data_IF_034527479475
#
_entry.id   IF_034527479475
#
_cell.length_a   1.000
_cell.length_b   1.000
_cell.length_c   1.000
_cell.angle_alpha   90.00
_cell.angle_beta   90.00
_cell.angle_gamma   90.00
#
_symmetry.space_group_name_H-M   'P 1'
#
loop_
_entity.id
_entity.type
_entity.pdbx_description
1 polymer ?
#
# COMPACT_ATOMS: atom_id res chain seq x y z
N UNK A 1 50.54 10.83 -31.05
CA UNK A 1 49.72 10.13 -29.84
C UNK A 1 49.45 11.34 -28.52
N UNK A 2 48.25 11.86 -29.37
CA UNK A 2 47.82 13.16 -28.41
C UNK A 2 46.93 12.76 -26.55
N UNK A 3 47.60 12.95 -25.49
CA UNK A 3 47.07 13.07 -24.38
C UNK A 3 45.66 13.71 -24.51
N UNK A 4 44.51 13.22 -23.55
CA UNK A 4 43.53 14.20 -23.49
C UNK A 4 43.53 14.69 -22.02
N UNK A 5 43.17 16.05 -22.06
CA UNK A 5 43.05 16.47 -21.07
C UNK A 5 41.68 16.85 -19.99
N UNK A 6 42.06 17.34 -18.82
CA UNK A 6 41.65 16.84 -17.84
C UNK A 6 40.66 18.39 -17.90
N UNK A 7 39.51 18.12 -17.85
CA UNK A 7 38.05 19.66 -17.38
C UNK A 7 37.55 19.93 -16.04
N UNK A 8 38.25 20.74 -15.72
CA UNK A 8 38.24 21.12 -14.39
C UNK A 8 36.72 21.62 -14.46
N UNK A 9 35.25 21.21 -14.15
CA UNK A 9 33.79 21.88 -13.21
C UNK A 9 34.42 22.04 -11.84
N UNK A 10 33.97 23.06 -12.05
CA UNK A 10 33.84 24.10 -10.65
C UNK A 10 32.52 23.96 -10.18
N UNK A 11 31.82 23.38 -9.20
CA UNK A 11 30.51 23.72 -9.04
C UNK A 11 30.75 24.12 -7.39
N UNK A 12 29.48 25.56 -7.86
CA UNK A 12 29.61 26.83 -6.55
C UNK A 12 28.83 25.89 -5.54
N UNK A 13 29.24 25.61 -4.05
CA UNK A 13 28.39 25.25 -3.67
C UNK A 13 27.80 26.63 -2.54
N UNK A 14 26.50 26.91 -2.76
CA UNK A 14 25.91 27.50 -1.86
C UNK A 14 25.38 26.87 -0.50
N UNK A 15 25.85 27.80 0.69
CA UNK A 15 25.31 27.60 1.94
C UNK A 15 23.80 28.43 2.32
N UNK A 16 22.86 27.64 2.36
CA UNK A 16 22.00 28.00 3.22
C UNK A 16 21.79 27.75 4.50
N UNK A 17 22.28 29.19 5.91
CA UNK A 17 22.28 28.86 6.78
C UNK A 17 20.88 29.17 7.13
N UNK A 18 20.61 27.49 8.33
CA UNK A 18 19.59 27.69 8.94
C UNK A 18 19.73 28.18 10.72
N UNK A 19 19.81 29.38 10.91
CA UNK A 19 19.86 29.28 12.51
C UNK A 19 18.32 29.05 12.84
N UNK A 20 18.28 28.06 13.80
CA UNK A 20 17.12 27.17 14.65
C UNK A 20 17.64 28.05 15.96
N UNK A 21 16.22 29.52 16.29
CA UNK A 21 16.08 29.48 17.61
C UNK A 21 15.46 29.15 18.59
N UNK A 22 16.16 28.76 19.65
CA UNK A 22 15.61 27.76 20.79
C UNK A 22 15.04 28.95 21.69
N UNK A 23 13.34 28.40 22.29
CA UNK A 23 13.00 29.23 23.52
C UNK A 23 12.66 28.18 24.40
N UNK A 24 13.64 28.36 25.51
CA UNK A 24 13.36 27.60 26.41
C UNK A 24 12.94 28.15 27.72
N UNK A 25 11.44 28.01 28.22
CA UNK A 25 11.06 29.07 29.50
C UNK A 25 10.81 27.93 30.56
N UNK A 26 11.16 27.41 31.38
CA UNK A 26 10.76 26.69 32.46
C UNK A 26 10.89 27.49 34.06
N UNK A 27 9.77 27.93 34.57
CA UNK A 27 9.40 27.79 35.79
C UNK A 27 8.84 27.89 36.25
N UNK A 28 7.84 27.03 37.52
CA UNK A 28 7.73 26.95 38.80
C UNK A 28 6.81 28.10 39.31
N UNK A 29 5.92 27.50 39.80
CA UNK A 29 5.63 26.33 40.90
C UNK A 29 4.12 26.64 41.84
N UNK A 30 3.74 25.91 42.66
CA UNK A 30 2.83 26.15 43.94
C UNK A 30 1.84 25.46 43.77
N UNK A 31 1.46 24.55 44.83
CA UNK A 31 0.77 23.56 45.33
C UNK A 31 -0.90 24.51 45.65
N UNK A 32 -2.12 23.19 45.50
CA UNK A 32 -3.30 23.75 46.39
C UNK A 32 -4.10 22.31 45.92
N UNK A 33 -4.26 21.49 46.98
CA UNK A 33 -5.24 20.57 47.33
C UNK A 33 -6.09 20.99 47.11
N UNK A 34 -7.43 20.41 46.58
CA UNK A 34 -8.55 20.42 46.63
C UNK A 34 -9.87 19.77 45.89
N UNK A 35 -10.23 18.72 46.40
CA UNK A 35 -11.11 17.63 45.92
C UNK A 35 -12.45 19.00 45.59
N UNK A 36 -12.96 18.91 43.79
CA UNK A 36 -14.31 19.37 43.90
C UNK A 36 -14.57 18.84 42.75
N UNK A 37 -15.72 17.79 42.42
CA UNK A 37 -17.40 18.06 41.87
C UNK A 37 -16.86 17.33 40.61
N UNK A 38 -17.13 16.48 39.90
CA UNK A 38 -18.40 15.93 39.03
C UNK A 38 -19.15 17.17 38.68
N UNK A 39 -19.42 17.46 37.69
CA UNK A 39 -20.56 18.35 36.86
C UNK A 39 -21.26 17.38 35.62
N UNK A 40 -21.52 16.87 35.72
CA UNK A 40 -22.47 16.02 34.42
C UNK A 40 -22.67 16.88 33.97
N UNK A 41 -22.49 17.39 32.95
CA UNK A 41 -23.19 17.83 32.06
C UNK A 41 -23.78 17.22 30.38
N UNK A 42 -25.17 16.69 30.88
CA UNK A 42 -25.79 16.14 30.14
C UNK A 42 -26.05 17.38 29.05
N UNK A 43 -25.79 17.19 28.11
CA UNK A 43 -26.42 17.65 26.74
C UNK A 43 -26.99 16.81 26.41
N UNK A 44 -27.95 17.07 26.10
CA UNK A 44 -28.90 16.44 24.89
C UNK A 44 -28.85 16.94 23.67
N UNK A 45 -26.83 16.85 23.05
CA UNK A 45 -27.85 16.75 21.58
C UNK A 45 -28.34 15.65 20.94
N UNK A 46 -29.50 16.39 20.45
CA UNK A 46 -30.31 15.58 19.55
C UNK A 46 -29.00 15.44 18.43
N UNK A 47 -28.83 14.16 18.26
CA UNK A 47 -27.74 13.90 17.26
C UNK A 47 -28.97 13.85 15.78
N UNK A 48 -28.36 14.91 15.29
CA UNK A 48 -29.42 15.01 13.88
C UNK A 48 -28.67 14.38 12.82
N UNK A 49 -29.29 13.01 12.52
CA UNK A 49 -28.83 12.70 11.80
C UNK A 49 -29.01 13.07 10.42
N UNK A 50 -28.83 13.99 9.99
CA UNK A 50 -28.42 14.57 8.35
C UNK A 50 -28.12 13.91 7.94
N UNK A 51 -29.02 12.59 6.94
CA UNK A 51 -28.46 11.81 6.06
C UNK A 51 -27.92 12.94 5.08
N UNK A 52 -27.03 13.10 4.47
CA UNK A 52 -25.99 13.31 3.33
C UNK A 52 -27.01 13.14 2.28
N UNK A 53 -27.69 14.11 1.04
CA UNK A 53 -27.88 13.54 -0.18
C UNK A 53 -26.41 13.43 -1.06
N UNK A 54 -26.19 11.92 -1.01
CA UNK A 54 -24.83 12.17 -1.47
C UNK A 54 -25.42 11.99 -3.08
N UNK A 55 -24.30 12.15 -4.15
CA UNK A 55 -24.41 11.96 -5.40
C UNK A 55 -24.20 10.66 -6.08
N UNK A 56 -23.20 9.95 -4.87
CA UNK A 56 -23.21 8.49 -5.47
C UNK A 56 -23.89 8.10 -4.43
N UNK A 57 -25.10 6.78 -5.21
CA UNK A 57 -26.21 5.89 -4.87
C UNK A 57 -26.08 5.12 -3.51
N UNK A 58 -26.14 5.15 -2.66
CA UNK A 58 -26.25 3.90 -1.58
C UNK A 58 -25.96 3.10 -2.26
N UNK A 59 -27.18 2.48 -2.93
CA UNK A 59 -27.15 0.93 -4.01
C UNK A 59 -25.86 0.32 -4.98
N UNK A 60 -25.17 1.36 -5.56
CA UNK A 60 -24.30 1.42 -5.88
C UNK A 60 -23.11 1.46 -5.05
N UNK A 61 -23.17 1.66 -3.84
CA UNK A 61 -21.61 1.15 -3.25
C UNK A 61 -22.19 0.31 -2.32
N UNK A 62 -23.42 -0.22 -1.91
CA UNK A 62 -23.96 -1.53 -1.55
C UNK A 62 -23.17 -3.11 -2.41
N UNK A 63 -23.67 -2.42 -3.53
CA UNK A 63 -23.64 -3.66 -4.94
C UNK A 63 -21.77 -4.12 -4.71
N UNK A 64 -20.94 -2.56 -5.09
CA UNK A 64 -19.72 -2.62 -5.34
C UNK A 64 -19.55 -3.12 -4.00
N UNK A 65 -19.68 -2.78 -2.39
CA UNK A 65 -18.94 -3.68 -1.19
C UNK A 65 -19.25 -5.17 -1.22
N UNK A 66 -20.20 -5.30 -1.64
CA UNK A 66 -20.79 -6.73 -1.95
C UNK A 66 -20.15 -7.53 -2.87
N UNK A 67 -19.71 -6.99 -4.04
CA UNK A 67 -19.09 -7.25 -4.98
C UNK A 67 -16.90 -7.65 -4.27
N UNK A 68 -16.81 -6.44 -3.91
CA UNK A 68 -15.23 -6.74 -2.78
C UNK A 68 -15.26 -8.15 -2.09
N UNK A 69 -16.07 -8.22 -0.90
CA UNK A 69 -16.47 -9.13 -0.30
C UNK A 69 -16.55 -10.76 -0.91
N UNK A 70 -17.26 -10.84 -1.94
CA UNK A 70 -17.40 -12.05 -3.08
C UNK A 70 -16.03 -12.14 -3.44
N UNK A 71 -14.94 -11.27 -3.65
CA UNK A 71 -14.15 -11.22 -5.10
C UNK A 71 -14.70 -11.15 -6.11
N UNK A 72 -15.36 -10.86 -6.38
CA UNK A 72 -16.52 -10.64 -7.96
C UNK A 72 -16.62 -9.54 -8.52
N UNK A 73 -15.36 -8.75 -8.04
CA UNK A 73 -15.73 -7.19 -8.24
C UNK A 73 -15.19 -7.36 -10.32
N UNK A 74 -14.28 -7.49 -10.76
CA UNK A 74 -14.18 -7.58 -12.37
C UNK A 74 -15.61 -7.96 -13.04
N UNK A 75 -16.25 -8.97 -12.36
CA UNK A 75 -17.24 -9.82 -12.87
C UNK A 75 -18.41 -8.73 -13.05
N UNK A 76 -18.61 -8.35 -11.69
CA UNK A 76 -20.02 -7.24 -11.62
C UNK A 76 -19.88 -5.85 -12.34
N UNK A 77 -18.21 -5.48 -12.61
CA UNK A 77 -18.51 -4.10 -13.42
C UNK A 77 -18.36 -4.36 -15.28
N UNK A 78 -18.09 -5.68 -15.57
CA UNK A 78 -18.21 -6.23 -16.91
C UNK A 78 -19.23 -5.36 -18.00
N UNK A 79 -19.91 -6.00 -17.13
CA UNK A 79 -21.62 -5.56 -18.06
C UNK A 79 -22.37 -3.70 -17.91
N UNK A 80 -21.59 -3.42 -16.87
CA UNK A 80 -21.89 -2.27 -16.43
C UNK A 80 -21.18 -0.86 -17.04
N UNK A 81 -20.06 -1.14 -17.84
CA UNK A 81 -18.93 -0.37 -18.58
C UNK A 81 -19.54 0.40 -19.29
N UNK A 82 -19.87 1.87 -19.86
CA UNK A 82 -20.38 2.80 -20.52
C UNK A 82 -19.45 3.61 -21.18
N UNK A 83 -19.81 4.54 -22.23
CA UNK A 83 -19.05 5.03 -22.67
C UNK A 83 -18.26 4.10 -23.89
N UNK A 84 -17.45 5.12 -24.22
CA UNK A 84 -16.88 4.53 -25.71
C UNK A 84 -15.27 4.75 -26.07
N UNK A 85 -14.12 3.61 -25.66
CA UNK A 85 -13.17 3.60 -26.11
C UNK A 85 -13.03 4.62 -27.58
N UNK A 86 -12.25 5.53 -27.91
CA UNK A 86 -12.03 6.00 -29.44
C UNK A 86 -11.31 5.62 -29.97
N UNK A 87 -11.00 4.79 -31.26
CA UNK A 87 -9.75 4.58 -31.97
C UNK A 87 -9.05 6.04 -32.43
N UNK A 88 -8.07 6.10 -32.61
CA UNK A 88 -7.28 7.39 -33.48
C UNK A 88 -7.83 8.11 -34.57
N UNK A 89 -8.72 7.40 -35.14
CA UNK A 89 -9.33 7.51 -36.55
C UNK A 89 -11.09 8.48 -36.18
N UNK A 90 -11.29 7.87 -34.52
CA UNK A 90 -12.67 8.70 -34.44
C UNK A 90 -12.13 9.99 -33.38
N UNK A 91 -11.00 9.79 -32.58
CA UNK A 91 -10.50 10.47 -32.17
C UNK A 91 -9.89 12.43 -33.11
N UNK A 92 -10.22 11.71 -34.21
CA UNK A 92 -9.15 12.88 -35.29
C UNK A 92 -10.21 13.95 -36.04
N UNK A 93 -11.53 13.18 -35.30
CA UNK A 93 -12.91 13.89 -35.85
C UNK A 93 -13.19 15.60 -34.72
N UNK A 94 -12.64 15.47 -33.63
CA UNK A 94 -12.75 16.17 -32.84
C UNK A 94 -11.19 17.44 -32.40
N UNK A 95 -10.39 16.99 -33.53
CA UNK A 95 -9.25 17.67 -33.04
C UNK A 95 -9.48 19.13 -34.47
N UNK A 96 -10.87 19.80 -34.85
CA UNK A 96 -11.31 20.93 -35.49
C UNK A 96 -11.43 21.82 -34.52
N UNK A 97 -11.50 21.18 -33.06
CA UNK A 97 -11.15 21.55 -31.50
C UNK A 97 -10.22 21.76 -30.89
N UNK A 98 -9.57 23.23 -31.06
CA UNK A 98 -8.03 23.40 -30.23
C UNK A 98 -7.85 22.79 -29.23
N UNK A 99 -8.52 22.71 -28.33
CA UNK A 99 -8.78 22.11 -27.29
C UNK A 99 -8.40 20.76 -27.00
N UNK A 100 -9.24 19.86 -27.93
CA UNK A 100 -9.01 18.51 -28.16
C UNK A 100 -7.48 18.40 -28.92
N UNK A 101 -7.15 19.04 -30.14
CA UNK A 101 -5.85 18.64 -30.54
C UNK A 101 -4.69 18.75 -29.74
N UNK A 102 -5.01 20.02 -28.65
CA UNK A 102 -4.01 19.91 -28.12
C UNK A 102 -3.45 18.83 -27.07
N UNK A 103 -4.55 18.21 -26.03
CA UNK A 103 -4.25 16.84 -25.37
C UNK A 103 -4.10 15.96 -26.29
N UNK A 104 -4.61 15.84 -27.71
CA UNK A 104 -4.37 14.44 -28.50
C UNK A 104 -3.05 14.79 -29.06
N UNK A 105 -2.17 15.53 -29.13
CA UNK A 105 -0.93 16.05 -29.22
C UNK A 105 -0.21 15.27 -27.79
N UNK A 106 -0.73 15.68 -26.67
CA UNK A 106 -0.22 15.16 -25.65
C UNK A 106 -0.04 13.43 -25.08
N UNK A 107 -1.14 12.99 -26.06
CA UNK A 107 -1.34 11.78 -25.79
C UNK A 107 -0.24 11.29 -26.65
N UNK A 108 -0.29 11.75 -27.69
CA UNK A 108 0.63 11.09 -29.09
C UNK A 108 2.39 10.99 -28.60
N UNK A 109 2.40 12.34 -28.17
CA UNK A 109 3.92 12.36 -27.44
C UNK A 109 4.11 12.12 -25.91
N UNK A 110 3.14 11.11 -25.42
CA UNK A 110 3.26 10.48 -24.12
C UNK A 110 4.37 8.94 -24.17
N UNK A 111 5.16 9.09 -23.50
CA UNK A 111 5.89 7.95 -22.87
C UNK A 111 5.66 7.38 -21.65
N UNK A 112 4.86 6.06 -21.89
CA UNK A 112 4.75 5.56 -20.41
C UNK A 112 4.65 4.38 -20.83
N UNK A 113 4.33 3.56 -19.56
CA UNK A 113 4.30 1.94 -19.12
C UNK A 113 3.16 1.08 -19.53
N UNK A 114 1.74 2.53 -19.58
CA UNK A 114 0.50 2.15 -19.86
C UNK A 114 0.13 2.50 -21.24
N UNK A 115 -0.99 2.34 -22.24
CA UNK A 115 -1.14 2.76 -23.41
C UNK A 115 -2.05 4.30 -22.78
N UNK A 116 -2.03 4.84 -22.90
CA UNK A 116 -3.05 6.14 -22.90
C UNK A 116 -4.30 5.96 -23.81
N UNK A 117 -5.40 7.15 -23.79
CA UNK A 117 -6.35 6.73 -24.43
C UNK A 117 -7.39 7.59 -24.89
N UNK A 118 -8.36 7.53 -24.75
CA UNK A 118 -9.84 8.79 -25.22
C UNK A 118 -10.70 7.71 -24.19
N UNK A 119 -11.65 8.11 -23.72
CA UNK A 119 -13.33 7.48 -23.57
C UNK A 119 -14.27 8.95 -23.89
N UNK A 120 -15.06 8.51 -24.67
CA UNK A 120 -16.00 9.12 -25.29
C UNK A 120 -17.33 8.56 -24.34
N UNK A 121 -17.85 9.56 -23.24
CA UNK A 121 -18.73 9.34 -22.24
C UNK A 121 -19.21 10.78 -21.93
N UNK A 122 -20.79 10.52 -21.21
CA UNK A 122 -21.32 11.94 -20.42
C UNK A 122 -21.04 11.59 -19.09
N UNK A 123 -19.74 11.91 -18.84
CA UNK A 123 -19.21 11.41 -17.41
C UNK A 123 -20.03 12.60 -16.45
N UNK A 124 -20.34 13.88 -16.73
CA UNK A 124 -21.04 14.87 -15.53
C UNK A 124 -22.75 14.86 -15.87
N UNK A 125 -23.47 13.88 -16.88
CA UNK A 125 -24.89 13.51 -16.47
C UNK A 125 -25.74 14.21 -17.38
N UNK A 126 -24.85 15.40 -17.45
CA UNK A 126 -25.79 16.48 -18.79
C UNK A 126 -26.77 16.28 -19.73
N UNK A 127 -26.13 15.19 -20.80
CA UNK A 127 -26.78 14.51 -21.68
C UNK A 127 -26.09 15.14 -22.44
N UNK A 128 -24.55 15.16 -22.37
CA UNK A 128 -23.38 16.02 -23.46
C UNK A 128 -22.28 15.06 -23.64
N UNK A 129 -21.65 14.45 -24.37
CA UNK A 129 -21.20 13.58 -24.71
C UNK A 129 -19.68 14.64 -24.32
N UNK A 130 -18.56 13.76 -22.99
CA UNK A 130 -17.20 14.40 -22.72
C UNK A 130 -15.94 13.41 -23.15
N UNK A 131 -14.92 14.02 -23.34
CA UNK A 131 -13.98 13.38 -23.43
C UNK A 131 -12.89 13.35 -22.52
N UNK A 132 -12.85 12.13 -21.84
CA UNK A 132 -11.77 11.91 -21.07
C UNK A 132 -10.39 11.09 -21.10
N UNK A 133 -9.21 11.98 -21.41
CA UNK A 133 -8.57 11.44 -21.54
C UNK A 133 -7.48 11.04 -20.28
N UNK A 134 -7.28 9.99 -20.55
CA UNK A 134 -5.64 9.13 -19.86
C UNK A 134 -4.77 9.01 -20.19
N UNK A 135 -3.32 9.74 -19.87
CA UNK A 135 -1.85 10.42 -20.50
C UNK A 135 -0.96 9.77 -19.62
N UNK A 136 -0.29 8.50 -19.65
CA UNK A 136 0.75 8.48 -19.57
C UNK A 136 1.70 9.40 -19.01
N UNK A 137 2.37 9.53 -17.84
CA UNK A 137 2.85 10.78 -17.91
C UNK A 137 4.66 10.12 -17.32
N UNK A 138 5.14 8.49 -18.13
CA UNK A 138 6.41 8.20 -17.87
C UNK A 138 6.63 8.05 -16.48
N UNK A 139 7.70 7.29 -16.27
CA UNK A 139 8.22 6.58 -15.13
C UNK A 139 7.87 5.51 -14.51
N UNK A 140 8.34 4.68 -13.38
CA UNK A 140 8.23 3.63 -12.70
C UNK A 140 7.45 3.48 -11.92
N UNK A 141 6.95 4.50 -11.47
CA UNK A 141 5.78 5.30 -10.66
C UNK A 141 4.92 4.69 -10.95
N UNK A 142 4.54 4.94 -12.52
CA UNK A 142 3.03 4.65 -13.60
C UNK A 142 2.38 5.77 -13.38
N UNK A 143 3.01 6.95 -13.16
CA UNK A 143 1.51 7.93 -13.19
C UNK A 143 1.00 8.33 -14.81
N UNK A 144 -0.31 8.83 -14.22
CA UNK A 144 -0.50 9.32 -15.86
C UNK A 144 -2.01 10.56 -15.56
N UNK A 145 -2.06 11.45 -16.29
CA UNK A 145 -2.88 12.66 -16.30
C UNK A 145 -4.08 12.30 -16.99
N UNK A 146 -5.10 12.45 -16.08
CA UNK A 146 -6.53 12.24 -16.01
C UNK A 146 -7.17 13.65 -16.58
N UNK A 147 -7.31 14.09 -17.62
CA UNK A 147 -8.17 15.17 -18.38
C UNK A 147 -9.85 14.93 -18.78
N UNK A 148 -10.28 15.60 -18.10
CA UNK A 148 -12.10 16.03 -18.76
C UNK A 148 -12.01 17.36 -19.40
N UNK A 149 -12.38 16.88 -20.58
CA UNK A 149 -12.87 18.47 -21.72
C UNK A 149 -14.20 17.64 -21.74
N UNK A 150 -15.06 18.67 -21.01
CA UNK A 150 -16.47 18.88 -21.01
C UNK A 150 -16.88 19.38 -22.11
N UNK A 151 -18.30 18.58 -22.86
CA UNK A 151 -18.81 19.18 -24.42
C UNK A 151 -19.52 19.66 -24.30
N UNK A 152 -20.18 20.69 -25.46
CA UNK A 152 -21.00 21.81 -25.35
C UNK A 152 -22.09 21.84 -25.86
N UNK A 153 -22.67 22.31 -26.02
CA UNK A 153 -24.06 22.26 -27.10
C UNK A 153 -23.75 22.33 -28.48
N UNK A 154 -22.61 23.69 -28.77
CA UNK A 154 -22.46 24.10 -30.04
C UNK A 154 -20.92 23.46 -30.54
N UNK A 155 -21.11 21.96 -29.43
CA UNK A 155 -19.75 21.07 -30.22
C UNK A 155 -18.43 21.56 -30.14
N UNK A 156 -18.22 22.04 -29.50
CA UNK A 156 -16.66 22.67 -28.76
C UNK A 156 -16.53 22.28 -27.12
N UNK A 157 -15.36 22.35 -26.78
CA UNK A 157 -14.81 21.35 -25.95
C UNK A 157 -14.04 22.36 -25.07
N UNK A 158 -14.28 22.38 -23.56
CA UNK A 158 -13.52 22.93 -22.89
C UNK A 158 -12.83 21.82 -21.13
N UNK A 159 -11.46 22.28 -21.32
CA UNK A 159 -11.10 21.30 -20.12
C UNK A 159 -11.71 21.80 -18.63
N UNK A 160 -12.48 20.78 -18.20
CA UNK A 160 -12.76 21.37 -17.00
C UNK A 160 -12.42 20.74 -15.56
N UNK A 161 -11.89 19.50 -15.37
CA UNK A 161 -10.31 18.64 -14.68
C UNK A 161 -9.40 18.19 -15.33
N UNK A 162 -8.41 18.15 -14.42
CA UNK A 162 -6.78 17.74 -14.98
C UNK A 162 -6.13 17.69 -13.14
N UNK A 163 -6.06 15.98 -13.57
CA UNK A 163 -5.43 15.61 -12.08
C UNK A 163 -3.98 14.41 -12.49
N UNK A 164 -2.97 14.85 -12.17
CA UNK A 164 -2.09 13.36 -11.96
C UNK A 164 -2.28 12.20 -10.86
N UNK A 165 -2.19 11.13 -11.53
CA UNK A 165 -2.58 10.10 -10.62
C UNK A 165 -1.91 9.16 -10.92
N UNK A 166 -1.88 8.37 -9.42
CA UNK A 166 -1.04 6.92 -10.10
C UNK A 166 -1.84 5.96 -11.32
N UNK A 167 -1.19 4.85 -11.91
CA UNK A 167 -1.75 4.14 -12.61
C UNK A 167 -3.08 3.07 -11.74
N UNK A 168 -4.03 3.40 -11.82
CA UNK A 168 -4.92 2.28 -11.58
C UNK A 168 -5.76 1.95 -12.50
N UNK A 169 -6.38 0.21 -12.78
CA UNK A 169 -7.73 0.19 -13.57
C UNK A 169 -8.76 0.93 -13.68
N UNK A 170 -9.50 1.86 -14.13
CA UNK A 170 -10.22 2.71 -14.21
C UNK A 170 -11.11 2.46 -16.00
N UNK A 171 -12.51 2.56 -15.37
CA UNK A 171 -13.48 2.31 -15.81
C UNK A 171 -14.73 3.28 -15.82
N UNK A 172 -15.19 3.92 -16.57
CA UNK A 172 -16.64 4.56 -16.91
C UNK A 172 -17.73 3.08 -16.54
N UNK A 173 -18.80 3.55 -15.33
CA UNK A 173 -19.97 2.32 -15.32
C UNK A 173 -20.96 3.09 -15.68
N UNK A 174 -22.33 2.93 -16.02
CA UNK A 174 -23.38 2.97 -16.01
C UNK A 174 -24.15 2.51 -14.41
N UNK A 175 -24.98 3.31 -14.14
CA UNK A 175 -25.75 2.55 -13.16
C UNK A 175 -26.64 3.48 -12.96
N UNK A 176 -27.89 2.55 -12.79
CA UNK A 176 -29.31 3.38 -13.31
C UNK A 176 -29.24 3.98 -14.58
N UNK A 177 -29.59 5.31 -14.66
CA UNK A 177 -29.62 6.67 -15.54
C UNK A 177 -28.11 7.38 -15.74
N UNK A 178 -27.09 6.95 -14.43
CA UNK A 178 -26.00 8.22 -14.38
C UNK A 178 -24.65 7.10 -14.73
N UNK A 179 -23.96 8.09 -15.63
CA UNK A 179 -21.75 7.44 -15.68
C UNK A 179 -21.46 7.82 -14.26
N UNK A 180 -20.27 6.73 -13.92
CA UNK A 180 -19.68 7.14 -12.66
C UNK A 180 -18.39 6.50 -12.79
N UNK A 181 -17.04 7.02 -12.73
CA UNK A 181 -15.76 6.58 -13.04
C UNK A 181 -15.43 5.73 -11.99
N UNK A 182 -14.87 4.36 -11.95
CA UNK A 182 -14.83 3.25 -10.82
C UNK A 182 -13.24 3.35 -11.15
N UNK A 183 -12.47 3.45 -9.80
CA UNK A 183 -11.26 3.26 -10.23
C UNK A 183 -10.76 1.91 -9.18
N UNK A 184 -9.87 1.00 -9.52
CA UNK A 184 -9.46 -0.17 -8.86
C UNK A 184 -8.60 0.72 -7.49
N UNK A 185 -8.77 0.28 -6.48
CA UNK A 185 -7.78 0.95 -5.17
C UNK A 185 -7.05 0.08 -4.60
N UNK A 186 -5.92 0.30 -4.75
CA UNK A 186 -4.45 -0.32 -4.64
C UNK A 186 -4.08 -0.07 -3.16
N UNK A 187 -3.98 -1.20 -2.15
CA UNK A 187 -2.75 -0.98 -0.87
C UNK A 187 -1.42 -1.32 -1.60
N UNK A 188 -0.54 -0.07 -1.38
CA UNK A 188 0.35 0.13 -1.41
C UNK A 188 1.47 -0.44 -0.47
N UNK A 189 0.73 -1.09 0.75
CA UNK A 189 1.55 -1.75 1.88
C UNK A 189 1.43 -3.22 1.50
N UNK A 190 0.33 -4.05 0.94
CA UNK A 190 -0.17 -5.04 0.50
C UNK A 190 0.22 -5.47 -1.10
N UNK A 191 0.53 -4.07 -1.60
CA UNK A 191 0.55 -4.45 -3.25
C UNK A 191 -0.64 -4.99 -3.75
N UNK A 192 -1.52 -5.54 -3.11
CA UNK A 192 -2.90 -6.14 -3.33
C UNK A 192 -4.18 -4.83 -4.06
N UNK A 193 -4.94 -4.82 -4.71
CA UNK A 193 -6.17 -4.19 -4.70
C UNK A 193 -7.01 -4.48 -3.84
N UNK A 194 -7.36 -3.59 -3.02
CA UNK A 194 -8.48 -3.36 -1.80
C UNK A 194 -9.79 -2.75 -1.25
N UNK A 195 -10.16 -2.73 -3.14
CA UNK A 195 -11.21 -1.81 -3.34
C UNK A 195 -11.47 -0.87 -4.53
N UNK A 196 -12.36 0.01 -4.56
CA UNK A 196 -12.88 1.10 -5.69
C UNK A 196 -13.18 2.31 -5.47
N UNK A 197 -12.21 3.18 -5.88
CA UNK A 197 -12.71 4.50 -5.72
C UNK A 197 -13.84 4.73 -6.65
N UNK A 198 -14.96 5.93 -6.35
CA UNK A 198 -16.32 5.82 -6.96
C UNK A 198 -16.14 7.29 -7.28
N UNK A 199 -16.01 8.34 -8.47
CA UNK A 199 -16.29 9.12 -8.94
C UNK A 199 -17.41 9.81 -10.02
N UNK A 200 -17.85 10.24 -8.89
CA UNK A 200 -19.16 11.10 -9.62
C UNK A 200 -18.65 12.80 -9.96
N UNK A 201 -19.11 13.24 -11.11
CA UNK A 201 -18.92 14.35 -11.59
C UNK A 201 -20.26 15.10 -11.59
N UNK A 202 -19.73 16.61 -11.61
CA UNK A 202 -21.36 17.98 -12.29
C UNK A 202 -20.41 19.04 -12.55
N UNK A 203 -21.13 19.36 -13.46
CA UNK A 203 -20.14 20.41 -14.28
C UNK A 203 -18.85 20.03 -14.95
N UNK A 204 -18.59 18.70 -15.27
CA UNK A 204 -17.12 18.59 -16.03
C UNK A 204 -16.24 18.32 -14.40
N UNK A 205 -16.33 18.58 -13.60
CA UNK A 205 -15.72 18.40 -12.40
C UNK A 205 -15.84 17.24 -11.47
N UNK A 206 -14.78 16.35 -10.54
CA UNK A 206 -15.11 15.45 -9.49
C UNK A 206 -15.88 16.52 -8.37
N UNK A 207 -17.33 15.67 -8.21
CA UNK A 207 -17.95 16.63 -7.39
C UNK A 207 -18.03 15.40 -5.85
N UNK A 208 -18.13 14.64 -6.20
CA UNK A 208 -18.09 13.26 -4.94
C UNK A 208 -17.20 12.07 -5.42
N UNK A 209 -16.46 11.78 -4.32
CA UNK A 209 -15.93 10.47 -4.47
C UNK A 209 -16.25 9.55 -3.30
N UNK A 210 -16.34 8.35 -3.18
CA UNK A 210 -16.57 7.26 -2.43
C UNK A 210 -15.21 6.42 -2.04
N UNK A 211 -14.20 6.15 -1.47
CA UNK A 211 -13.65 5.32 -1.30
C UNK A 211 -14.25 3.68 -0.69
N UNK A 212 -13.67 2.76 -1.32
CA UNK A 212 -14.51 1.29 -0.51
C UNK A 212 -13.19 0.77 -0.80
N UNK A 213 -12.56 0.28 0.99
CA UNK A 213 -11.77 -0.33 1.20
C UNK A 213 -12.13 -1.77 2.01
N UNK A 214 -11.48 -2.65 1.51
CA UNK A 214 -11.49 -4.37 1.79
C UNK A 214 -10.58 -3.89 3.58
N UNK A 215 -10.79 -4.21 4.55
CA UNK A 215 -10.37 -4.44 6.05
C UNK A 215 -10.93 -5.32 6.61
N UNK A 216 -9.50 -5.57 7.50
CA UNK A 216 -10.31 -6.96 8.23
C UNK A 216 -10.63 -5.93 9.91
N UNK A 217 -11.74 -6.75 10.08
CA UNK A 217 -12.58 -6.24 11.78
C UNK A 217 -12.20 -7.22 12.88
N UNK A 218 -10.96 -7.54 12.92
CA UNK A 218 -10.69 -8.58 14.00
C UNK A 218 -10.35 -9.54 13.41
N UNK A 219 -9.92 -11.11 13.79
CA UNK A 219 -9.66 -12.03 13.57
C UNK A 219 -10.12 -13.37 14.50
N UNK A 220 -10.97 -14.23 12.92
CA UNK A 220 -10.31 -15.84 13.66
C UNK A 220 -9.27 -16.38 13.81
N UNK A 221 -8.90 -16.85 14.62
CA UNK A 221 -7.19 -17.19 15.20
C UNK A 221 -7.60 -19.05 15.05
N UNK A 222 -6.55 -19.36 14.57
CA UNK A 222 -6.69 -20.90 14.11
C UNK A 222 -5.37 -21.28 14.47
N UNK A 223 -5.11 -22.16 15.20
CA UNK A 223 -3.80 -22.35 15.76
C UNK A 223 -3.44 -24.27 15.10
N UNK A 224 -2.25 -24.45 14.81
CA UNK A 224 -1.90 -25.96 14.52
C UNK A 224 -0.52 -26.01 14.74
N UNK A 225 -0.29 -27.05 15.79
CA UNK A 225 0.93 -27.52 16.23
C UNK A 225 1.22 -28.86 15.92
N UNK A 226 2.51 -29.25 15.54
CA UNK A 226 3.39 -30.96 15.27
C UNK A 226 3.64 -31.39 16.32
N UNK A 227 3.60 -30.77 17.53
CA UNK A 227 4.29 -31.27 18.78
C UNK A 227 3.53 -30.61 20.18
N UNK A 228 3.38 -30.97 21.15
CA UNK A 228 2.91 -30.38 22.60
C UNK A 228 4.57 -29.02 22.75
N UNK A 229 5.35 -29.50 22.41
CA UNK A 229 6.68 -28.67 22.73
C UNK A 229 6.66 -27.10 22.33
N UNK A 230 5.84 -27.27 20.94
CA UNK A 230 5.90 -25.70 20.54
C UNK A 230 4.44 -25.28 20.37
N UNK A 231 3.37 -25.44 21.33
CA UNK A 231 1.85 -24.76 21.43
C UNK A 231 2.22 -23.61 22.21
N UNK A 232 3.50 -23.42 23.06
CA UNK A 232 3.81 -22.30 23.88
C UNK A 232 4.54 -21.19 22.92
N UNK A 233 5.25 -21.71 22.16
CA UNK A 233 5.91 -20.55 21.47
C UNK A 233 4.91 -19.94 20.33
N UNK A 234 4.17 -21.11 19.79
CA UNK A 234 3.04 -20.34 19.14
C UNK A 234 2.19 -19.67 19.74
N UNK A 235 1.64 -19.76 20.80
CA UNK A 235 0.77 -18.65 21.41
C UNK A 235 1.78 -17.48 21.95
N UNK A 236 3.16 -17.29 21.78
CA UNK A 236 4.14 -16.20 22.46
C UNK A 236 3.79 -15.42 20.76
N UNK A 237 4.15 -16.32 19.91
CA UNK A 237 4.20 -15.81 18.60
C UNK A 237 2.71 -14.91 18.01
N UNK A 238 1.68 -15.82 18.92
CA UNK A 238 0.26 -15.14 18.41
C UNK A 238 0.21 -13.88 18.66
N UNK A 239 1.02 -13.65 20.19
CA UNK A 239 1.11 -12.41 21.02
C UNK A 239 1.68 -11.28 19.91
N UNK A 240 2.80 -11.89 19.27
CA UNK A 240 3.90 -11.25 18.77
C UNK A 240 3.44 -10.72 17.28
N UNK A 241 2.61 -11.07 16.70
CA UNK A 241 2.16 -10.93 15.48
C UNK A 241 0.88 -9.94 15.65
N UNK A 242 -0.05 -10.01 16.66
CA UNK A 242 -1.04 -8.85 17.10
C UNK A 242 -1.06 -7.80 17.41
N UNK A 243 0.55 -7.62 17.41
CA UNK A 243 1.12 -6.13 18.13
C UNK A 243 1.91 -5.72 16.96
N UNK A 244 1.94 -6.60 15.62
CA UNK A 244 2.93 -6.26 14.64
C UNK A 244 2.16 -5.33 13.66
N UNK A 245 2.62 -4.16 13.21
CA UNK A 245 2.48 -3.16 12.47
C UNK A 245 3.20 -2.57 11.58
N UNK A 246 2.98 -3.03 10.50
CA UNK A 246 3.72 -2.79 9.09
C UNK A 246 4.37 -1.40 9.32
N UNK A 247 3.06 -0.94 9.79
CA UNK A 247 3.24 1.08 9.60
C UNK A 247 4.46 1.61 10.45
N UNK A 248 4.53 1.12 11.66
CA UNK A 248 5.36 1.59 12.27
C UNK A 248 6.65 1.59 11.93
N UNK A 249 7.61 1.98 11.41
CA UNK A 249 9.11 2.26 10.46
C UNK A 249 9.81 2.06 11.79
N UNK A 250 10.03 2.57 12.88
CA UNK A 250 10.85 2.66 14.04
C UNK A 250 10.66 1.40 15.01
N UNK A 251 9.78 0.58 14.50
CA UNK A 251 9.87 -0.14 15.67
C UNK A 251 9.36 -1.95 15.07
N UNK A 252 9.65 -2.06 13.52
CA UNK A 252 9.28 -4.02 12.88
C UNK A 252 10.47 -4.41 13.56
N UNK A 253 11.39 -4.28 13.57
CA UNK A 253 12.81 -5.72 14.08
C UNK A 253 12.27 -6.56 14.98
N UNK A 254 11.51 -7.57 14.66
CA UNK A 254 11.24 -7.79 16.15
C UNK A 254 12.54 -9.12 16.44
N UNK A 255 13.20 -9.10 17.26
CA UNK A 255 14.74 -9.37 18.01
C UNK A 255 14.02 -10.67 18.52
N UNK A 256 14.11 -12.04 18.51
CA UNK A 256 13.80 -13.40 19.28
C UNK A 256 14.96 -13.64 20.18
N UNK A 257 14.88 -14.71 21.19
CA UNK A 257 14.82 -14.91 22.36
C UNK A 257 16.25 -15.56 21.90
N UNK A 258 16.26 -16.10 20.83
CA UNK A 258 17.51 -16.64 20.17
C UNK A 258 18.53 -15.94 19.69
N UNK A 259 18.23 -15.14 19.70
CA UNK A 259 19.48 -13.94 18.24
C UNK A 259 20.07 -13.20 19.33
N UNK A 260 21.18 -12.93 18.63
CA UNK A 260 22.24 -12.00 19.20
C UNK A 260 22.26 -10.33 18.36
N UNK A 261 21.91 -9.58 18.87
CA UNK A 261 22.09 -8.14 17.83
C UNK A 261 23.18 -8.12 17.97
N UNK A 262 23.91 -7.72 16.22
CA UNK A 262 25.35 -7.15 16.47
C UNK A 262 25.51 -5.78 16.61
N UNK A 263 26.94 -5.33 17.03
CA UNK A 263 27.20 -3.84 16.76
C UNK A 263 28.01 -3.91 15.70
N UNK A 264 28.15 -2.03 15.11
CA UNK A 264 29.12 -2.41 13.80
C UNK A 264 30.33 -2.69 13.90
N UNK A 265 31.20 -2.31 14.96
CA UNK A 265 32.58 -3.15 15.32
C UNK A 265 32.27 -4.82 15.34
N UNK A 266 31.42 -5.49 15.21
CA UNK A 266 30.72 -6.69 14.91
C UNK A 266 31.42 -7.26 13.58
N UNK A 267 30.52 -6.32 12.26
CA UNK A 267 30.33 -6.71 11.26
C UNK A 267 31.22 -5.89 10.29
N UNK A 268 32.12 -5.14 10.60
CA UNK A 268 32.52 -4.49 9.43
C UNK A 268 33.11 -5.11 8.77
N UNK A 269 33.80 -6.18 8.81
CA UNK A 269 34.16 -7.14 7.93
C UNK A 269 33.63 -7.69 7.05
N UNK A 270 32.19 -7.54 6.74
CA UNK A 270 31.07 -8.40 5.57
C UNK A 270 30.49 -7.00 4.63
N UNK A 271 30.64 -5.66 5.31
CA UNK A 271 30.41 -4.12 4.71
C UNK A 271 30.31 -4.53 3.37
N UNK A 272 31.00 -4.75 2.36
CA UNK A 272 31.60 -5.13 1.14
C UNK A 272 30.42 -3.64 0.16
N UNK A 273 29.25 -4.54 0.36
CA UNK A 273 28.09 -3.88 -0.79
C UNK A 273 27.11 -3.86 -0.40
N UNK A 274 26.79 -3.92 0.95
CA UNK A 274 24.97 -4.28 1.58
C UNK A 274 24.52 -2.81 1.32
N UNK A 275 24.19 -1.86 0.29
CA UNK A 275 23.76 -0.55 0.21
C UNK A 275 22.08 -0.35 0.58
N UNK A 276 22.39 -0.67 1.64
CA UNK A 276 21.02 -0.25 2.30
C UNK A 276 20.99 0.57 3.64
N UNK A 277 20.32 1.51 4.06
CA UNK A 277 20.76 2.32 5.10
C UNK A 277 19.99 1.54 6.16
N UNK A 278 18.99 0.67 6.29
CA UNK A 278 18.01 0.66 7.36
C UNK A 278 18.03 -1.13 7.93
N UNK A 279 19.57 -1.61 7.47
CA UNK A 279 19.99 -3.50 7.72
C UNK A 279 20.06 -3.18 9.70
N UNK A 280 19.42 -4.92 10.22
CA UNK A 280 19.95 -4.59 11.24
C UNK A 280 20.58 -6.04 11.42
N UNK A 281 21.84 -6.10 12.11
CA UNK A 281 22.87 -7.18 12.00
C UNK A 281 22.33 -8.17 13.18
N UNK A 282 22.29 -9.53 13.28
CA UNK A 282 21.83 -10.60 13.65
C UNK A 282 22.78 -11.60 13.77
N UNK A 283 22.97 -12.87 14.61
CA UNK A 283 23.26 -13.84 14.62
C UNK A 283 22.77 -14.82 15.41
N UNK A 284 22.48 -16.21 14.78
CA UNK A 284 21.63 -17.33 15.59
C UNK A 284 22.18 -18.72 14.97
N UNK A 285 22.02 -19.78 15.41
CA UNK A 285 21.93 -21.03 15.02
C UNK A 285 20.62 -21.17 14.50
N UNK A 286 20.53 -20.44 13.05
CA UNK A 286 19.26 -21.00 12.54
C UNK A 286 18.99 -22.16 12.40
N UNK A 287 20.03 -23.19 11.59
CA UNK A 287 19.55 -24.72 11.16
C UNK A 287 20.01 -25.32 12.46
N UNK A 288 20.53 -25.32 13.21
CA UNK A 288 20.58 -26.23 14.42
C UNK A 288 21.82 -27.05 14.23
N UNK A 289 22.84 -27.13 13.62
CA UNK A 289 23.77 -27.88 13.33
C UNK A 289 25.20 -27.13 14.78
N UNK A 290 24.55 -25.79 15.26
CA UNK A 290 25.62 -25.55 16.21
C UNK A 290 26.26 -24.60 16.46
N UNK A 291 26.63 -24.25 15.08
CA UNK A 291 27.45 -22.82 14.24
C UNK A 291 26.32 -21.88 14.22
N UNK A 292 27.06 -20.63 14.68
CA UNK A 292 25.68 -19.27 14.45
C UNK A 292 26.25 -18.91 12.69
N UNK A 293 24.78 -18.92 12.39
CA UNK A 293 24.46 -17.90 10.86
C UNK A 293 25.03 -16.15 11.69
N UNK A 294 25.41 -15.42 10.61
CA UNK A 294 25.58 -13.84 10.53
C UNK A 294 24.19 -13.87 9.46
N UNK A 295 23.54 -13.10 9.47
CA UNK A 295 22.19 -12.61 8.66
C UNK A 295 21.88 -10.93 9.25
N UNK A 296 21.35 -10.30 7.98
CA UNK A 296 20.44 -9.09 8.13
C UNK A 296 19.05 -9.55 7.79
N UNK A 297 18.39 -8.51 8.46
CA UNK A 297 16.82 -8.23 8.29
C UNK A 297 16.53 -6.47 8.20
N UNK A 298 15.66 -6.28 7.55
CA UNK A 298 15.26 -4.98 7.28
C UNK A 298 13.53 -5.09 6.79
N UNK A 299 12.76 -3.68 6.63
CA UNK A 299 11.73 -3.61 5.69
C UNK A 299 12.21 -2.37 4.52
N UNK A 300 12.30 -3.16 3.00
CA UNK A 300 12.50 -2.56 2.03
C UNK A 300 11.21 -1.62 1.69
N UNK A 301 11.38 -0.29 1.80
CA UNK A 301 10.13 0.16 1.43
C UNK A 301 10.04 0.87 -0.48
N UNK A 302 9.30 0.76 -1.34
CA UNK A 302 9.27 1.02 -2.50
C UNK A 302 8.75 1.82 -3.31
N UNK A 303 8.93 3.09 -3.97
CA UNK A 303 8.50 3.96 -4.21
C UNK A 303 7.80 3.49 -5.38
N UNK A 304 7.51 2.69 -6.21
CA UNK A 304 7.15 2.04 -7.15
C UNK A 304 5.94 1.10 -6.77
N UNK A 305 5.21 0.96 -8.38
CA UNK A 305 3.80 0.46 -8.10
C UNK A 305 4.58 -1.46 -8.46
N UNK A 306 5.78 -1.48 -9.04
CA UNK A 306 5.56 -2.69 -9.71
C UNK A 306 6.55 -3.68 -8.39
N UNK A 307 6.96 -2.93 -7.24
CA UNK A 307 8.13 -4.05 -6.48
C UNK A 307 7.20 -3.85 -5.25
N UNK A 308 7.16 -5.05 -4.40
CA UNK A 308 6.71 -5.42 -3.21
C UNK A 308 7.53 -4.28 -1.97
N UNK A 309 6.53 -3.96 -1.09
CA UNK A 309 7.57 -3.47 0.44
C UNK A 309 7.19 -4.50 1.00
N UNK A 310 8.57 -5.06 1.79
CA UNK A 310 8.51 -6.19 2.49
C UNK A 310 9.75 -6.49 3.08
N UNK A 311 10.18 -7.92 3.91
CA UNK A 311 10.97 -8.16 3.98
C UNK A 311 12.27 -8.38 2.82
N UNK A 312 13.22 -7.56 3.42
CA UNK A 312 14.52 -7.46 3.21
C UNK A 312 15.52 -8.52 4.19
N UNK A 313 16.12 -9.10 3.30
CA UNK A 313 17.12 -10.13 4.52
C UNK A 313 18.48 -11.35 3.10
N UNK A 314 19.20 -11.17 4.06
CA UNK A 314 20.82 -11.80 3.59
C UNK A 314 21.46 -12.41 4.97
N UNK A 315 21.71 -13.55 3.99
CA UNK A 315 22.70 -14.46 4.86
C UNK A 315 23.69 -14.55 4.03
N UNK A 316 24.87 -14.08 5.65
CA UNK A 316 26.18 -13.81 5.29
C UNK A 316 26.77 -15.12 5.13
N UNK A 317 27.05 -14.84 4.01
CA UNK A 317 27.83 -16.89 4.00
C UNK A 317 29.55 -16.60 3.19
N UNK A 318 30.53 -17.43 4.17
CA UNK A 318 31.84 -16.81 3.69
C UNK A 318 31.88 -17.18 2.45
N UNK A 319 31.27 -17.81 0.94
CA UNK A 319 31.75 -18.49 0.34
C UNK A 319 31.55 -18.14 -0.99
N UNK A 320 30.91 -16.58 -1.30
CA UNK A 320 30.42 -16.07 -2.32
C UNK A 320 31.76 -15.14 -2.78
N UNK A 321 31.38 -15.29 -4.26
CA UNK A 321 32.74 -14.78 -5.03
C UNK A 321 32.11 -13.18 -5.14
N UNK A 322 33.16 -12.41 -5.08
CA UNK A 322 33.25 -10.93 -4.87
C UNK A 322 31.85 -10.25 -6.24
N UNK A 323 31.35 -11.14 -7.20
CA UNK A 323 30.27 -10.96 -7.74
C UNK A 323 28.90 -11.11 -7.04
N UNK A 324 28.92 -12.10 -6.44
CA UNK A 324 27.18 -13.10 -6.39
C UNK A 324 26.40 -12.18 -5.10
N UNK A 325 25.24 -11.78 -4.86
CA UNK A 325 24.41 -10.94 -3.83
C UNK A 325 24.35 -12.15 -2.72
N UNK A 326 24.19 -11.80 -1.20
CA UNK A 326 23.62 -12.79 -0.14
C UNK A 326 22.43 -13.13 -0.76
N UNK A 327 22.33 -14.55 -0.33
CA UNK A 327 21.13 -15.36 -0.74
C UNK A 327 20.37 -14.80 0.24
N UNK A 328 18.99 -14.33 0.70
CA UNK A 328 18.04 -14.48 1.49
C UNK A 328 17.59 -15.90 1.92
N UNK A 329 17.29 -15.96 3.29
CA UNK A 329 17.22 -17.36 4.33
C UNK A 329 16.27 -18.44 4.01
N UNK A 330 14.82 -17.49 3.17
CA UNK A 330 13.65 -18.14 2.94
C UNK A 330 14.19 -19.04 1.81
N UNK A 331 15.02 -18.53 0.92
CA UNK A 331 15.65 -19.29 -0.57
C UNK A 331 16.89 -19.90 -0.31
N UNK A 332 17.43 -19.99 0.68
CA UNK A 332 18.76 -20.47 1.03
C UNK A 332 18.35 -22.03 1.81
N UNK A 333 17.68 -21.79 2.86
CA UNK A 333 17.02 -23.31 3.25
C UNK A 333 15.58 -23.51 2.34
N UNK A 334 15.61 -23.05 1.56
CA UNK A 334 14.55 -23.54 0.69
C UNK A 334 12.95 -24.10 1.66
N UNK A 335 12.60 -23.11 2.11
CA UNK A 335 11.31 -23.01 2.74
C UNK A 335 10.09 -22.64 2.28
N UNK A 336 9.58 -23.56 2.20
CA UNK A 336 8.40 -23.39 1.26
C UNK A 336 6.83 -22.80 2.06
N UNK A 337 7.04 -21.14 1.41
CA UNK A 337 5.85 -20.64 1.74
C UNK A 337 4.61 -20.29 1.21
N UNK A 338 5.21 -20.89 -0.34
CA UNK A 338 4.06 -20.68 -1.31
C UNK A 338 3.28 -19.25 -1.77
N UNK A 339 2.43 -18.96 -2.69
CA UNK A 339 2.49 -17.95 -2.86
C UNK A 339 2.11 -16.68 -1.88
N UNK A 340 2.87 -16.01 -1.31
CA UNK A 340 2.59 -15.71 -0.08
C UNK A 340 3.56 -14.39 -0.39
N UNK A 341 3.52 -13.09 0.86
CA UNK A 341 4.24 -12.23 0.63
C UNK A 341 5.18 -12.21 2.42
N UNK A 342 6.36 -12.29 2.49
CA UNK A 342 7.29 -12.26 3.70
C UNK A 342 7.57 -11.19 4.22
N UNK A 343 6.58 -10.63 5.32
CA UNK A 343 6.90 -9.62 6.09
C UNK A 343 7.91 -9.66 7.36
N UNK A 344 8.25 -10.45 8.26
CA UNK A 344 9.36 -9.90 8.99
C UNK A 344 9.94 -12.19 10.15
N UNK A 345 10.61 -12.24 10.15
CA UNK A 345 11.07 -13.21 11.27
C UNK A 345 11.77 -12.96 11.77
N UNK A 346 12.00 -13.94 13.29
CA UNK A 346 12.68 -13.96 14.35
C UNK A 346 13.21 -15.02 14.71
N UNK A 347 14.11 -15.50 14.94
CA UNK A 347 14.92 -16.90 15.85
C UNK A 347 13.84 -17.11 17.38
N UNK A 348 13.44 -18.30 17.75
CA UNK A 348 12.88 -18.22 18.95
C UNK A 348 13.82 -19.69 19.30
N UNK A 349 13.97 -19.26 21.10
CA UNK A 349 14.52 -21.02 21.51
C UNK A 349 13.43 -21.70 21.81
N UNK A 350 13.36 -23.03 21.74
CA UNK A 350 12.28 -23.78 22.73
C UNK A 350 13.18 -25.18 22.99
N UNK A 351 13.32 -25.81 23.96
CA UNK A 351 14.06 -26.50 24.42
C UNK A 351 15.68 -26.21 24.01
N UNK A 352 16.34 -27.11 23.45
CA UNK A 352 17.77 -26.97 22.54
C UNK A 352 17.61 -26.47 21.47
N UNK A 353 16.64 -26.33 20.66
CA UNK A 353 16.30 -25.65 19.03
C UNK A 353 15.74 -24.77 19.01
N UNK A 354 16.50 -23.98 18.05
CA UNK A 354 16.21 -22.89 17.44
C UNK A 354 14.88 -22.99 15.88
N UNK A 355 13.68 -22.00 16.72
CA UNK A 355 12.68 -22.14 15.37
C UNK A 355 12.63 -20.62 14.71
N UNK A 356 12.36 -21.74 13.51
CA UNK A 356 12.62 -19.92 12.30
C UNK A 356 11.35 -19.22 12.54
N UNK A 357 10.70 -18.06 13.14
CA UNK A 357 8.79 -17.60 12.68
C UNK A 357 9.27 -17.06 11.82
N UNK A 358 8.04 -16.84 11.39
CA UNK A 358 7.68 -16.15 9.78
C UNK A 358 6.84 -15.72 9.74
N UNK A 359 6.55 -14.33 9.81
CA UNK A 359 4.98 -13.80 9.42
C UNK A 359 5.25 -13.56 7.70
N UNK A 360 3.62 -13.87 7.60
CA UNK A 360 3.32 -14.04 6.09
C UNK A 360 1.74 -13.47 5.74
N UNK A 361 1.94 -12.43 4.75
CA UNK A 361 0.76 -11.94 4.70
C UNK A 361 0.15 -13.02 3.25
N UNK A 362 -1.24 -13.45 3.18
CA UNK A 362 -2.22 -13.99 2.33
C UNK A 362 -2.96 -13.28 1.39
N UNK A 363 -3.57 -11.98 1.84
CA UNK A 363 -4.27 -11.32 1.23
C UNK A 363 -3.85 -10.04 2.00
N UNK A 364 -4.96 -9.03 1.60
CA UNK A 364 -5.27 -7.86 2.85
C UNK A 364 -5.87 -7.88 3.75
N UNK A 365 -6.52 -9.07 3.71
CA UNK A 365 -7.28 -9.25 5.79
C UNK A 365 -6.93 -10.10 6.13
N UNK A 366 -5.45 -11.17 5.71
CA UNK A 366 -5.26 -12.25 6.38
C UNK A 366 -4.05 -12.69 6.30
N UNK A 367 -3.64 -13.36 7.07
CA UNK A 367 -1.63 -13.16 7.29
C UNK A 367 -1.55 -14.46 8.04
N UNK A 368 -0.58 -15.27 8.40
CA UNK A 368 0.16 -16.25 9.30
C UNK A 368 1.23 -15.93 10.01
N UNK A 369 1.62 -17.02 11.15
CA UNK A 369 3.06 -16.99 11.41
C UNK A 369 3.08 -18.35 11.20
N UNK A 370 3.72 -18.98 10.64
CA UNK A 370 4.75 -19.92 10.83
C UNK A 370 5.81 -20.73 11.89
N UNK A 371 5.98 -21.39 12.22
CA UNK A 371 7.18 -21.51 12.88
C UNK A 371 7.83 -22.85 12.11
N UNK A 372 9.58 -22.43 11.92
CA UNK A 372 10.24 -24.00 11.14
C UNK A 372 11.09 -24.24 12.06
N UNK A 373 11.34 -25.73 11.98
CA UNK A 373 12.65 -26.08 12.76
C UNK A 373 13.44 -26.70 11.14
N UNK A 374 14.80 -25.91 11.39
CA UNK A 374 15.36 -26.36 10.13
C UNK A 374 17.09 -27.09 10.92
N UNK A 375 17.48 -27.47 10.30
CA UNK A 375 18.23 -28.82 10.65
C UNK A 375 19.11 -29.22 9.57
N UNK A 376 20.18 -28.90 9.35
CA UNK A 376 21.03 -28.08 8.06
C UNK A 376 19.97 -28.25 6.57
N UNK A 377 19.99 -28.61 5.82
CA UNK A 377 19.20 -28.59 4.50
C UNK A 377 17.23 -28.97 4.96
N UNK A 378 17.29 -29.86 6.24
CA UNK A 378 15.92 -30.23 5.95
C UNK A 378 15.40 -29.25 6.69
N UNK A 379 13.91 -28.62 6.32
CA UNK A 379 13.04 -27.79 6.55
C UNK A 379 11.74 -28.86 7.59
N UNK A 380 11.48 -28.33 8.56
CA UNK A 380 9.85 -28.37 8.72
C UNK A 380 8.98 -27.82 10.00
N UNK A 381 7.86 -27.75 8.97
CA UNK A 381 6.71 -26.81 9.87
C UNK A 381 6.51 -27.19 10.95
N UNK A 382 6.79 -26.64 12.30
CA UNK A 382 6.08 -26.86 13.58
C UNK A 382 5.02 -26.55 13.90
N UNK A 383 4.34 -25.22 13.87
CA UNK A 383 3.50 -24.91 13.87
C UNK A 383 3.28 -23.69 12.77
N UNK A 384 1.84 -23.57 12.96
CA UNK A 384 1.32 -22.82 12.17
C UNK A 384 0.04 -21.72 12.76
N UNK A 385 0.32 -20.30 13.35
CA UNK A 385 -0.71 -20.07 13.75
C UNK A 385 -1.40 -18.63 12.44
N UNK A 386 -2.78 -19.35 12.12
CA UNK A 386 -3.52 -18.56 11.04
C UNK A 386 -4.44 -17.50 11.41
N UNK A 387 -4.98 -16.35 10.83
CA UNK A 387 -5.29 -14.91 11.33
C UNK A 387 -5.94 -14.99 10.10
N UNK A 388 -7.38 -15.57 9.99
CA UNK A 388 -8.58 -15.25 9.15
C UNK A 388 -9.23 -13.86 9.62
N UNK A 389 -8.62 -12.72 8.84
CA UNK A 389 -9.50 -11.56 8.79
C UNK A 389 -11.15 -11.77 8.46
N UNK A 390 -11.89 -10.94 9.34
CA UNK A 390 -13.33 -10.91 9.43
C UNK A 390 -13.59 -9.43 8.44
N UNK A 391 -13.71 -9.98 7.38
CA UNK A 391 -13.60 -8.86 6.45
C UNK A 391 -14.60 -8.25 6.75
N UNK A 392 -14.24 -6.61 6.31
CA UNK A 392 -15.70 -5.84 6.34
C UNK A 392 -14.93 -4.79 4.96
N UNK A 393 -15.94 -3.67 4.43
CA UNK A 393 -15.74 -2.34 3.75
C UNK A 393 -15.72 -1.71 3.99
N UNK A 394 -14.68 -0.75 4.24
CA UNK A 394 -14.93 0.61 5.22
C UNK A 394 -15.05 1.75 3.78
N UNK A 395 -15.89 2.62 4.51
CA UNK A 395 -17.00 3.54 3.01
C UNK A 395 -15.77 4.93 3.97
N UNK A 396 -15.71 5.43 3.06
CA UNK A 396 -15.14 7.29 3.06
C UNK A 396 -15.65 7.77 1.85
N UNK A 397 -16.74 8.53 2.15
CA UNK A 397 -17.61 9.84 1.56
C UNK A 397 -17.30 10.96 1.51
N UNK A 398 -15.80 11.75 0.32
CA UNK A 398 -16.39 13.21 0.37
C UNK A 398 -16.14 14.11 -0.96
N UNK A 399 -17.33 14.65 -0.43
CA UNK A 399 -18.49 15.68 -1.42
C UNK A 399 -17.72 16.92 -1.76
N UNK A 400 -17.80 17.62 -2.41
CA UNK A 400 -17.10 18.84 -2.62
C UNK A 400 -17.28 19.79 -1.69
N UNK A 401 -16.92 20.46 -0.83
CA UNK A 401 -17.65 21.34 0.53
C UNK A 401 -17.75 20.67 1.72
N UNK A 402 -17.82 19.42 1.85
CA UNK A 402 -18.41 18.85 3.17
C UNK A 402 -17.26 17.34 3.38
N UNK A 403 -16.89 17.07 4.39
CA UNK A 403 -16.18 15.64 4.67
C UNK A 403 -17.36 15.15 5.16
N UNK A 404 -17.84 13.91 5.02
CA UNK A 404 -18.98 12.25 5.60
C UNK A 404 -17.87 11.25 5.68
N UNK A 405 -17.54 10.71 7.24
CA UNK A 405 -17.54 9.36 7.47
C UNK A 405 -19.11 8.93 7.66
N UNK A 406 -19.29 7.18 6.56
CA UNK A 406 -20.27 6.10 6.92
C UNK A 406 -19.23 5.28 7.30
N UNK A 407 -18.78 4.83 8.37
CA UNK A 407 -18.50 3.61 9.17
C UNK A 407 -19.87 3.06 9.51
N UNK A 408 -20.32 2.31 8.72
CA UNK A 408 -20.81 1.31 9.38
C UNK A 408 -21.25 0.19 7.85
N UNK A 409 -20.67 -1.28 8.03
CA UNK A 409 -21.42 -2.27 8.15
C UNK A 409 -20.50 -3.64 8.35
N UNK A 410 -20.54 -4.09 9.36
CA UNK A 410 -20.22 -5.58 9.76
C UNK A 410 -21.11 -6.33 9.01
N UNK A 411 -20.81 -7.79 8.93
CA UNK A 411 -21.80 -8.85 8.66
C UNK A 411 -21.89 -9.52 9.64
N UNK A 412 -23.30 -9.01 10.37
CA UNK A 412 -23.19 -10.46 11.54
C UNK A 412 -23.74 -11.69 10.64
#
# INVERSE_FOLDING_TARGET
MKKPQKSLFKRKKIYVSFTLTIILTLALGLNGCTTSKLLEHKSNAKTVQHKPNTYIPKGLLDQLSNAILTNKGKEYLKDKVTGKKLSDKELSRYTTDKTVAEYKKQLDESDGYVEGYVMQVDADNDGIQDLFFLIPSGGTAGYNSRILLKGKKDGSYKMTSDKIETTQELEFIKYKNKNYLIETSFSYDFKRDDGYIVLCFKDGQIYEKAKLTLKADGYDVTTSTSKDKYKKLASEATKIARNYDINNIDNNIIKGDAETALKEEDYQTYEKDLHCQEYHWFQSDIDNDGVDEIYTKGIFYTSTIGTLTGLQDALITNNLSESEPYPDLISYYNIEIGEVTPEMFWISKVDKENIFNLITYRNVTDFAVSGYLIKGKKVSKVYEVYFKGKQKVAREIYTRGKNYKDDEKGFE
#
